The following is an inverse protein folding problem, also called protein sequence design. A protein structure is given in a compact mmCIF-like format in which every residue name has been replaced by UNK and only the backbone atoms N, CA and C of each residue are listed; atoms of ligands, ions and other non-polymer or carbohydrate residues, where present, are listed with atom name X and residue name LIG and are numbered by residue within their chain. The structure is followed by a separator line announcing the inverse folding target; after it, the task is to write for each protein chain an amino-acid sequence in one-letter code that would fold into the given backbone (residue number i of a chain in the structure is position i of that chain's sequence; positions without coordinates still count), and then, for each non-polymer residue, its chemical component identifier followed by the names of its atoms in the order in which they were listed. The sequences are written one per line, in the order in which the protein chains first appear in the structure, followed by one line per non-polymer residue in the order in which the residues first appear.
data_IF_077872557025
#
_entry.id   IF_077872557025
#
_cell.length_a   1.000
_cell.length_b   1.000
_cell.length_c   1.000
_cell.angle_alpha   90.00
_cell.angle_beta   90.00
_cell.angle_gamma   90.00
#
_symmetry.space_group_name_H-M   'P 1'
#
loop_
_entity.id
_entity.type
_entity.pdbx_description
1 polymer ?
#
# COMPACT_ATOMS: atom_id res chain seq x y z
N UNK A 1 1.29 22.19 3.79
CA UNK A 1 2.67 21.98 3.16
C UNK A 1 2.91 20.35 2.88
N UNK A 2 3.19 20.14 1.22
CA UNK A 2 3.69 18.88 0.61
C UNK A 2 4.95 18.35 1.19
N UNK A 3 4.19 16.57 1.99
CA UNK A 3 5.23 16.26 2.41
C UNK A 3 6.19 15.57 1.37
N UNK A 4 7.17 15.63 0.89
CA UNK A 4 8.63 15.08 0.55
C UNK A 4 8.07 13.82 0.15
N UNK A 5 8.66 12.63 -0.44
CA UNK A 5 8.74 11.18 -0.35
C UNK A 5 9.56 10.48 0.22
N UNK A 6 11.20 10.60 0.74
CA UNK A 6 11.49 10.63 1.76
C UNK A 6 10.63 10.64 2.90
N UNK A 7 10.23 12.14 3.57
CA UNK A 7 9.34 11.95 5.01
C UNK A 7 8.27 10.86 4.23
N UNK A 8 7.26 10.56 3.53
CA UNK A 8 6.21 9.90 3.27
C UNK A 8 6.31 8.38 3.71
N UNK A 9 8.06 8.12 3.05
CA UNK A 9 8.70 6.82 3.25
C UNK A 9 9.05 6.37 4.71
N UNK A 10 9.53 7.68 5.49
CA UNK A 10 9.91 7.59 7.12
C UNK A 10 8.29 6.95 7.72
N UNK A 11 7.49 7.85 7.48
CA UNK A 11 6.08 7.97 8.16
C UNK A 11 5.07 6.39 8.16
N UNK A 12 5.72 5.63 6.50
CA UNK A 12 5.23 4.48 6.43
C UNK A 12 6.12 2.96 6.94
N UNK A 13 7.04 3.38 7.08
CA UNK A 13 8.20 2.70 7.93
C UNK A 13 7.41 1.34 8.75
N UNK A 14 6.76 2.05 9.93
CA UNK A 14 6.85 1.53 11.09
C UNK A 14 5.07 0.66 10.78
N UNK A 15 4.52 1.21 9.56
CA UNK A 15 3.21 0.79 9.80
C UNK A 15 3.65 -0.54 8.32
N UNK A 16 4.39 -0.19 7.61
CA UNK A 16 5.01 -1.38 6.68
C UNK A 16 5.99 -2.50 7.81
N UNK A 17 6.68 -2.10 8.52
CA UNK A 17 7.46 -3.44 9.53
C UNK A 17 6.43 -4.27 10.37
N UNK A 18 5.63 -3.54 10.85
CA UNK A 18 4.37 -4.42 11.33
C UNK A 18 3.80 -5.39 10.46
N UNK A 19 3.57 -5.17 9.32
CA UNK A 19 2.39 -5.87 8.58
C UNK A 19 3.53 -7.21 7.79
N UNK A 20 5.20 -6.83 7.29
CA UNK A 20 5.56 -7.49 6.23
C UNK A 20 6.86 -8.28 7.15
N UNK A 21 7.15 -7.31 8.05
CA UNK A 21 8.07 -7.77 8.99
C UNK A 21 9.85 -6.66 8.66
N UNK A 22 10.58 -7.00 9.63
CA UNK A 22 11.20 -5.98 9.25
C UNK A 22 12.31 -6.15 8.11
N UNK A 23 12.88 -7.68 7.89
CA UNK A 23 13.46 -7.90 6.83
C UNK A 23 12.99 -7.59 5.62
N UNK A 24 11.50 -7.38 5.43
CA UNK A 24 10.74 -6.91 4.24
C UNK A 24 10.16 -5.77 3.91
N UNK A 25 10.40 -5.21 5.30
CA UNK A 25 10.56 -3.60 5.36
C UNK A 25 10.62 -3.02 3.87
N UNK A 26 12.41 -3.34 3.81
CA UNK A 26 12.75 -2.17 2.83
C UNK A 26 12.04 -2.21 1.49
N UNK A 27 11.94 -3.68 0.92
CA UNK A 27 11.10 -3.79 -0.18
C UNK A 27 9.62 -3.82 -0.18
N UNK A 28 9.30 -3.68 0.94
CA UNK A 28 7.29 -2.80 1.17
C UNK A 28 7.64 -1.81 0.82
N UNK A 29 8.59 -1.06 1.18
CA UNK A 29 8.59 0.60 1.32
C UNK A 29 8.97 1.00 -0.37
N UNK A 30 9.86 0.19 -0.85
CA UNK A 30 10.28 0.50 -2.12
C UNK A 30 9.50 0.07 -3.11
N UNK A 31 8.55 -1.00 -3.09
CA UNK A 31 7.21 -1.02 -3.91
C UNK A 31 6.29 -0.08 -3.81
N UNK A 32 5.70 0.75 -2.74
CA UNK A 32 5.16 1.54 -2.14
C UNK A 32 5.70 3.17 -3.03
N UNK A 33 7.07 3.13 -2.80
CA UNK A 33 7.11 3.92 -3.71
C UNK A 33 7.39 4.11 -5.09
N UNK A 34 7.35 3.00 -5.54
CA UNK A 34 6.95 2.02 -7.21
C UNK A 34 5.16 3.02 -7.75
N UNK A 35 4.83 2.04 -6.40
CA UNK A 35 3.17 2.80 -6.41
C UNK A 35 2.95 3.85 -6.71
N UNK A 36 3.76 4.59 -6.33
CA UNK A 36 3.67 6.26 -6.11
C UNK A 36 3.88 7.20 -7.44
N UNK A 37 4.49 6.35 -8.26
CA UNK A 37 4.95 6.71 -9.28
C UNK A 37 3.74 6.49 -11.06
N UNK A 38 3.29 5.21 -10.39
CA UNK A 38 2.12 4.75 -11.28
C UNK A 38 1.04 5.28 -10.98
N UNK A 39 0.73 5.63 -9.39
CA UNK A 39 -0.61 6.68 -9.18
C UNK A 39 0.14 7.78 -10.18
N UNK A 40 0.67 8.54 -10.01
CA UNK A 40 1.11 9.95 -10.38
C UNK A 40 0.72 10.00 -11.99
N UNK A 41 1.01 8.60 -12.66
CA UNK A 41 1.31 8.33 -14.65
C UNK A 41 -0.17 8.57 -14.76
N UNK A 42 -1.55 8.18 -13.79
CA UNK A 42 -2.27 7.26 -14.05
C UNK A 42 -3.10 8.48 -13.53
N UNK A 43 -2.98 9.12 -12.45
CA UNK A 43 -3.84 10.37 -12.26
C UNK A 43 -3.61 11.75 -11.71
N UNK A 44 -2.21 11.55 -11.62
CA UNK A 44 -2.31 13.32 -11.94
C UNK A 44 -1.20 13.40 -9.86
N UNK A 45 -1.97 12.67 -9.18
CA UNK A 45 -1.80 12.85 -8.00
C UNK A 45 -0.13 12.10 -7.30
N UNK A 46 0.31 12.99 -6.77
CA UNK A 46 2.02 12.67 -5.64
C UNK A 46 1.80 11.49 -5.38
N UNK A 47 0.69 11.28 -4.33
CA UNK A 47 0.95 9.83 -3.68
C UNK A 47 -0.40 9.25 -3.94
N UNK A 48 -0.41 7.89 -3.76
CA UNK A 48 -2.50 7.83 -3.52
C UNK A 48 -2.77 8.05 -1.66
N UNK A 49 -3.70 8.00 -1.64
CA UNK A 49 -4.34 8.73 -0.33
C UNK A 49 -4.08 7.04 0.58
N UNK A 50 -4.22 7.94 1.79
CA UNK A 50 -3.50 6.93 2.97
C UNK A 50 -4.71 5.97 3.04
N UNK A 51 -5.59 6.02 2.90
CA UNK A 51 -6.48 5.01 2.79
C UNK A 51 -6.48 3.57 1.68
N UNK A 52 -5.51 4.31 0.96
CA UNK A 52 -5.63 3.62 -0.47
C UNK A 52 -4.70 2.78 0.14
N UNK A 53 -3.37 3.45 0.80
CA UNK A 53 -1.81 2.52 1.16
C UNK A 53 -2.50 1.35 2.49
N UNK A 54 -3.00 1.72 3.14
CA UNK A 54 -3.79 1.11 4.03
C UNK A 54 -4.54 0.17 3.48
N UNK A 55 -5.05 -0.26 2.39
CA UNK A 55 -6.00 -1.14 1.62
C UNK A 55 -4.79 -2.30 1.02
N UNK A 56 -4.03 -1.77 0.19
CA UNK A 56 -2.98 -2.45 -0.16
C UNK A 56 -2.33 -3.22 1.04
N UNK A 57 -2.12 -2.67 2.28
CA UNK A 57 -0.92 -3.56 3.39
C UNK A 57 -2.14 -4.53 3.92
N UNK A 58 -3.22 -3.88 4.13
CA UNK A 58 -4.33 -5.04 4.45
C UNK A 58 -4.57 -6.42 3.57
N UNK A 59 -4.49 -6.06 2.54
CA UNK A 59 -4.54 -7.14 1.35
C UNK A 59 -3.41 -8.13 0.72
N UNK A 60 -2.14 -7.42 1.30
CA UNK A 60 -1.14 -8.14 1.63
C UNK A 60 -1.01 -9.26 2.41
N UNK A 61 -1.77 -9.36 4.10
CA UNK A 61 -2.05 -10.03 4.86
C UNK A 61 -0.26 -10.79 5.18
N UNK A 62 0.68 -9.86 5.22
CA UNK A 62 2.59 -9.79 5.84
C UNK A 62 2.84 -10.70 4.34
N UNK A 63 2.54 -11.04 3.33
CA UNK A 63 2.85 -11.73 2.21
C UNK A 63 3.09 -10.13 0.82
N UNK A 64 4.75 -10.73 0.70
CA UNK A 64 5.03 -9.25 -0.20
C UNK A 64 4.43 -10.11 -1.94
N UNK A 65 4.13 -10.85 -1.99
CA UNK A 65 3.61 -11.45 -3.20
C UNK A 65 2.39 -10.77 -3.51
N UNK A 66 1.22 -11.08 -2.21
CA UNK A 66 0.00 -10.36 -2.17
C UNK A 66 0.07 -8.97 -2.09
N UNK A 67 1.46 -8.25 -1.88
CA UNK A 67 1.57 -6.89 -1.65
C UNK A 67 1.54 -6.22 -2.90
N UNK A 68 2.00 -6.99 -3.93
CA UNK A 68 2.68 -7.10 -5.24
C UNK A 68 0.91 -6.72 -5.97
N UNK A 69 0.41 -7.71 -5.92
CA UNK A 69 -0.83 -7.63 -6.47
C UNK A 69 -1.96 -6.65 -6.13
N UNK A 70 -1.97 -6.32 -4.51
CA UNK A 70 -2.70 -5.50 -4.23
C UNK A 70 -2.19 -3.87 -4.63
N UNK A 71 -0.88 -3.57 -4.70
CA UNK A 71 -0.66 -2.58 -4.88
C UNK A 71 -1.06 -2.13 -7.31
N UNK A 72 -0.85 -3.30 -7.36
CA UNK A 72 -1.13 -3.35 -9.01
C UNK A 72 -2.86 -3.06 -8.96
N UNK A 73 -3.76 -3.67 -8.16
CA UNK A 73 -4.69 -3.52 -8.50
C UNK A 73 -5.01 -2.09 -7.66
N UNK A 74 -4.53 -1.64 -7.37
CA UNK A 74 -4.89 -0.35 -6.67
C UNK A 74 -4.80 0.83 -7.24
N UNK A 75 -3.32 0.93 -8.18
CA UNK A 75 -3.39 1.52 -9.42
C UNK A 75 -4.38 1.35 -10.96
N UNK A 76 -5.22 0.46 -11.00
CA UNK A 76 -5.47 -0.17 -11.81
C UNK A 76 -6.80 -0.18 -11.84
N UNK A 77 -7.81 0.07 -10.49
CA UNK A 77 -9.24 0.23 -9.93
C UNK A 77 -8.78 -0.04 -8.04
N UNK A 78 -8.97 1.35 -7.92
CA UNK A 78 -8.81 1.44 -6.15
C UNK A 78 -10.14 1.33 -5.15
N UNK A 79 -11.02 0.65 -6.28
CA UNK A 79 -12.24 0.45 -5.69
C UNK A 79 -12.72 -0.58 -5.64
N UNK A 80 -12.10 -1.57 -6.46
CA UNK A 80 -12.15 -3.37 -6.50
C UNK A 80 -10.93 -3.57 -5.10
N UNK A 81 -9.84 -2.99 -5.25
CA UNK A 81 -9.05 -3.17 -4.05
C UNK A 81 -9.72 -3.01 -2.09
N UNK A 82 -10.58 -1.91 -2.38
CA UNK A 82 -11.08 -1.45 -1.31
C UNK A 82 -12.37 -2.48 -0.64
N UNK A 83 -12.60 -3.34 -1.59
CA UNK A 83 -13.95 -4.45 -1.80
C UNK A 83 -12.67 -5.47 -1.12
N UNK A 84 -12.19 -5.59 -1.82
CA UNK A 84 -11.19 -6.42 -1.26
C UNK A 84 -10.56 -6.85 -0.05
N UNK A 85 -9.93 -6.04 0.16
CA UNK A 85 -9.65 -5.08 1.85
C UNK A 85 -10.81 -5.52 2.57
N UNK A 86 -12.25 -4.83 2.34
CA UNK A 86 -13.24 -4.86 3.39
C UNK A 86 -13.13 -6.72 3.19
N UNK A 87 -13.43 -7.33 2.54
CA UNK A 87 -13.28 -9.00 2.97
C UNK A 87 -12.05 -9.70 3.27
N UNK A 88 -10.95 -8.94 3.54
CA UNK A 88 -10.16 -9.60 3.83
C UNK A 88 -10.32 -9.26 5.85
N UNK A 89 -11.22 -7.78 5.87
CA UNK A 89 -11.28 -7.74 7.30
C UNK A 89 -12.38 -8.16 7.89
N UNK A 90 -13.58 -8.77 7.39
CA UNK A 90 -14.59 -9.47 7.46
C UNK A 90 -13.97 -11.03 7.70
N UNK A 91 -13.60 -11.72 6.95
CA UNK A 91 -13.33 -12.76 7.47
C UNK A 91 -12.27 -12.83 8.46
N UNK A 92 -11.35 -12.15 8.57
CA UNK A 92 -10.58 -11.91 10.31
C UNK A 92 -11.05 -11.38 11.51
N UNK A 93 -12.14 -11.09 11.60
CA UNK A 93 -13.14 -10.67 12.13
C UNK A 93 -14.65 -11.89 12.63
N UNK A 94 -14.61 -12.75 11.85
CA UNK A 94 -15.09 -14.01 11.70
C UNK A 94 -14.56 -14.98 13.41
#
# INVERSE_FOLDING_TARGET
MVIGRAARRAERESLVESVVGKSLASAGLDLLELTEYAWHDCYGEITPPDDVILDILICSRGDLAAMIRAAKLAVRDSRDLYLAARHVQSQEQA
#
